data_IF_058029084088
#
_entry.id   IF_058029084088
#
_cell.length_a   1.000
_cell.length_b   1.000
_cell.length_c   1.000
_cell.angle_alpha   90.00
_cell.angle_beta   90.00
_cell.angle_gamma   90.00
#
_symmetry.space_group_name_H-M   'P 1'
#
loop_
_entity.id
_entity.type
_entity.pdbx_description
1 polymer ?
#
# COMPACT_ATOMS: atom_id res chain seq x y z
N UNK A 1 3.08 -24.23 8.62
CA UNK A 1 3.46 -23.47 8.83
C UNK A 1 3.95 -22.40 10.21
N UNK A 2 4.73 -22.86 11.58
CA UNK A 2 4.80 -22.37 12.86
C UNK A 2 5.94 -21.16 12.42
N UNK A 3 6.62 -20.78 11.59
CA UNK A 3 7.10 -19.78 11.24
C UNK A 3 6.53 -18.41 11.18
N UNK A 4 5.23 -18.24 10.32
CA UNK A 4 4.51 -17.45 10.01
C UNK A 4 3.91 -16.95 11.61
N UNK A 5 3.66 -17.28 12.18
CA UNK A 5 2.40 -17.03 13.53
C UNK A 5 3.99 -16.43 14.63
N UNK A 6 5.17 -16.96 14.09
CA UNK A 6 6.12 -16.52 15.07
C UNK A 6 6.95 -15.10 14.28
N UNK A 7 6.87 -15.57 13.41
CA UNK A 7 6.93 -14.37 12.77
C UNK A 7 5.88 -12.66 13.01
N UNK A 8 4.97 -13.03 13.22
CA UNK A 8 3.78 -12.13 13.39
C UNK A 8 3.70 -12.33 15.04
N UNK A 9 3.89 -12.55 15.59
CA UNK A 9 3.89 -12.36 17.14
C UNK A 9 5.48 -11.96 17.78
N UNK A 10 6.15 -11.71 16.99
CA UNK A 10 7.43 -11.24 16.69
C UNK A 10 7.25 -9.81 16.58
N UNK A 11 6.77 -9.75 15.28
CA UNK A 11 6.38 -8.15 14.82
C UNK A 11 5.50 -7.27 15.77
N UNK A 12 4.61 -8.36 16.26
CA UNK A 12 3.73 -7.46 16.86
C UNK A 12 4.21 -7.04 17.82
N UNK A 13 5.25 -7.82 18.59
CA UNK A 13 6.04 -7.53 19.91
C UNK A 13 6.71 -6.00 19.84
N UNK A 14 7.81 -6.07 18.88
CA UNK A 14 8.56 -5.28 18.09
C UNK A 14 7.49 -3.72 17.94
N UNK A 15 6.47 -4.19 17.24
CA UNK A 15 5.48 -3.23 16.88
C UNK A 15 5.15 -2.16 18.09
N UNK A 16 4.63 -2.91 19.58
CA UNK A 16 4.07 -2.45 20.47
C UNK A 16 5.44 -1.57 20.93
N UNK A 17 6.46 -2.05 21.08
CA UNK A 17 7.65 -1.84 21.81
C UNK A 17 8.16 -0.21 20.79
N UNK A 18 8.30 -0.13 19.78
CA UNK A 18 8.18 0.77 18.19
C UNK A 18 7.29 1.56 18.76
N UNK A 19 5.92 1.35 19.10
CA UNK A 19 4.96 2.10 18.43
C UNK A 19 5.11 3.33 20.27
N UNK A 20 5.54 2.21 21.08
CA UNK A 20 5.98 3.41 22.52
C UNK A 20 7.01 4.26 22.67
N UNK A 21 7.79 3.63 21.85
CA UNK A 21 9.23 4.68 21.33
C UNK A 21 8.83 5.91 20.53
N UNK A 22 8.18 5.77 19.31
CA UNK A 22 7.41 6.85 18.37
C UNK A 22 6.91 7.78 18.94
N UNK A 23 5.79 7.01 19.83
CA UNK A 23 5.31 8.19 20.85
C UNK A 23 6.23 9.03 21.77
N UNK A 24 7.17 8.61 22.19
CA UNK A 24 8.13 9.15 22.88
C UNK A 24 9.16 10.40 22.85
N UNK A 25 9.41 9.80 21.01
CA UNK A 25 10.37 10.20 20.61
C UNK A 25 9.98 11.45 19.25
N UNK A 26 8.99 11.21 18.40
CA UNK A 26 8.84 11.80 17.75
C UNK A 26 8.29 13.57 17.52
N UNK A 27 8.73 14.24 17.27
CA UNK A 27 8.37 15.93 16.98
C UNK A 27 7.13 16.23 16.09
N UNK A 28 6.80 15.31 15.24
CA UNK A 28 5.34 15.67 13.93
C UNK A 28 4.47 15.57 14.93
N UNK A 29 4.45 15.17 16.14
CA UNK A 29 3.07 14.78 16.79
C UNK A 29 3.09 16.53 17.75
N UNK A 30 4.18 17.01 17.42
CA UNK A 30 3.94 19.24 18.40
C UNK A 30 3.31 19.54 17.17
N UNK A 31 3.76 19.34 15.92
CA UNK A 31 3.79 20.34 14.52
C UNK A 31 2.52 20.33 13.82
N UNK A 32 1.37 19.90 14.16
CA UNK A 32 0.18 19.62 13.49
C UNK A 32 -0.80 20.62 14.32
N UNK A 33 -0.86 21.82 14.18
CA UNK A 33 -1.98 23.15 14.85
C UNK A 33 -3.28 22.62 14.37
N UNK A 34 -3.44 21.44 13.83
CA UNK A 34 -5.11 21.21 13.36
C UNK A 34 -5.55 20.00 14.11
N UNK A 35 -4.84 19.64 14.93
CA UNK A 35 -5.59 18.54 15.97
C UNK A 35 -6.39 19.39 16.79
N UNK A 36 -7.25 19.65 17.00
CA UNK A 36 -8.21 20.09 17.98
C UNK A 36 -9.18 18.45 18.78
N UNK A 37 -8.94 18.56 19.78
CA UNK A 37 -10.03 17.51 20.57
C UNK A 37 -10.07 16.26 20.38
N UNK A 38 -10.21 15.57 21.50
CA UNK A 38 -10.97 14.27 21.89
C UNK A 38 -11.31 13.43 21.05
N UNK A 39 -10.00 12.23 20.08
CA UNK A 39 -10.66 10.81 19.74
C UNK A 39 -9.75 9.78 20.15
N UNK A 40 -10.48 9.11 21.16
CA UNK A 40 -9.61 7.67 21.49
C UNK A 40 -9.30 7.01 20.46
N UNK A 41 -7.69 7.60 20.01
CA UNK A 41 -7.30 6.63 18.95
C UNK A 41 -7.70 5.00 19.33
N UNK A 42 -8.39 3.91 19.14
CA UNK A 42 -8.51 2.59 19.41
C UNK A 42 -7.38 1.53 18.63
N UNK A 43 -6.87 2.00 17.65
CA UNK A 43 -5.94 1.33 16.77
C UNK A 43 -5.22 2.15 15.63
N UNK A 44 -3.98 2.34 15.93
CA UNK A 44 -2.81 2.44 14.80
C UNK A 44 -2.43 0.95 14.18
N UNK A 45 -2.17 1.45 12.77
CA UNK A 45 -1.33 0.43 12.05
C UNK A 45 0.03 0.86 11.67
N UNK A 46 1.30 0.58 12.09
CA UNK A 46 2.12 0.88 10.96
C UNK A 46 2.85 -0.10 10.53
N UNK A 47 3.32 0.08 9.13
CA UNK A 47 3.96 -1.04 7.95
C UNK A 47 5.20 -0.15 8.01
N UNK A 48 5.67 -0.84 8.97
CA UNK A 48 7.57 -1.03 8.76
C UNK A 48 8.21 -2.12 7.90
N UNK A 49 8.51 -1.25 6.57
CA UNK A 49 9.10 -2.66 6.09
C UNK A 49 10.81 -2.75 5.84
N UNK A 50 11.70 -3.30 6.78
CA UNK A 50 13.07 -3.63 6.29
C UNK A 50 13.44 -4.18 5.17
N UNK A 51 14.61 -3.57 5.20
CA UNK A 51 15.07 -4.20 3.53
C UNK A 51 16.26 -4.08 3.42
N UNK A 52 17.23 -5.43 3.19
CA UNK A 52 18.28 -6.17 3.24
C UNK A 52 19.96 -5.06 2.37
N UNK A 53 18.91 -4.22 1.39
CA UNK A 53 20.10 -3.41 0.44
C UNK A 53 19.59 -2.07 0.09
N UNK A 54 20.45 -1.31 -0.62
CA UNK A 54 20.36 0.06 -0.64
C UNK A 54 19.60 0.50 -1.80
N UNK A 55 18.96 -0.55 -2.69
CA UNK A 55 18.33 -0.07 -3.95
C UNK A 55 16.88 -0.97 -3.25
N UNK A 56 16.55 -1.71 -2.81
CA UNK A 56 15.37 -2.28 -2.37
C UNK A 56 14.87 -0.78 -1.37
N UNK A 57 15.86 -0.62 -0.56
CA UNK A 57 14.99 0.64 0.56
C UNK A 57 14.69 2.02 -0.53
N UNK A 58 15.36 2.04 -1.21
CA UNK A 58 15.06 3.04 -2.62
C UNK A 58 13.85 3.11 -2.85
N UNK A 59 13.82 1.80 -3.74
CA UNK A 59 12.35 0.89 -3.89
C UNK A 59 10.87 1.33 -3.36
N UNK A 60 11.27 0.75 -1.59
CA UNK A 60 10.66 1.04 -0.94
C UNK A 60 9.96 2.59 -0.35
N UNK A 61 11.21 3.36 -0.51
CA UNK A 61 10.25 4.61 -0.44
C UNK A 61 9.98 5.53 -1.42
N UNK A 62 9.99 5.25 -3.18
CA UNK A 62 9.12 5.38 -3.64
C UNK A 62 7.61 5.06 -3.69
N UNK A 63 7.84 3.20 -3.49
CA UNK A 63 6.60 2.98 -3.16
C UNK A 63 5.44 3.45 -2.06
N UNK A 64 6.49 3.81 -0.88
CA UNK A 64 5.49 4.46 0.43
C UNK A 64 4.79 5.84 -0.33
N UNK A 65 5.70 6.71 -0.65
CA UNK A 65 5.33 7.84 -1.50
C UNK A 65 4.25 7.76 -2.52
N UNK A 66 4.24 6.98 -3.32
CA UNK A 66 3.20 6.32 -4.24
C UNK A 66 1.83 5.94 -3.73
N UNK A 67 1.88 5.18 -2.83
CA UNK A 67 1.04 4.36 -2.03
C UNK A 67 0.26 5.63 -1.04
N UNK A 68 1.02 6.75 -0.33
CA UNK A 68 0.49 7.49 0.01
C UNK A 68 -0.70 8.31 -0.86
N UNK A 69 0.09 8.57 -2.22
CA UNK A 69 -0.51 9.28 -2.71
C UNK A 69 -1.84 9.16 -3.34
N UNK A 70 -1.96 7.82 -3.74
CA UNK A 70 -3.08 7.06 -3.61
C UNK A 70 -4.01 6.79 -3.25
N UNK A 71 -3.13 7.03 -1.87
CA UNK A 71 -4.70 6.40 -0.75
C UNK A 71 -5.07 7.98 -0.41
N UNK A 72 -4.59 8.79 -0.51
CA UNK A 72 -4.81 10.67 0.17
C UNK A 72 -5.96 10.61 -1.64
N UNK A 73 -5.76 10.50 -2.80
CA UNK A 73 -6.62 10.61 -3.82
C UNK A 73 -7.95 9.41 -3.72
N UNK A 74 -7.61 8.61 -3.62
CA UNK A 74 -8.61 7.64 -3.87
C UNK A 74 -9.47 7.74 -2.35
N UNK A 75 -9.38 8.03 -1.29
CA UNK A 75 -9.68 8.63 -0.01
C UNK A 75 -11.37 9.71 -0.70
N UNK A 76 -10.34 11.21 -1.60
CA UNK A 76 -11.09 12.06 -1.65
C UNK A 76 -11.83 12.21 -2.94
N UNK A 77 -11.30 11.12 -3.99
CA UNK A 77 -12.12 11.26 -5.35
C UNK A 77 -13.10 9.80 -5.55
N UNK A 78 -13.09 8.70 -4.71
CA UNK A 78 -14.20 7.39 -4.64
C UNK A 78 -14.81 7.20 -3.40
N UNK A 79 -15.69 6.75 -3.31
CA UNK A 79 -16.26 5.94 -1.64
C UNK A 79 -15.53 4.88 -1.67
N UNK A 80 -14.48 4.39 -1.77
CA UNK A 80 -14.11 3.31 -1.78
C UNK A 80 -13.36 3.09 -0.05
N UNK A 81 -13.94 2.77 0.95
CA UNK A 81 -13.85 2.51 2.17
C UNK A 81 -12.17 2.54 2.67
N UNK A 82 -10.95 3.25 2.51
CA UNK A 82 -9.72 3.52 2.63
C UNK A 82 -8.96 3.67 4.13
N UNK A 83 -8.19 2.89 4.87
CA UNK A 83 -7.53 3.66 6.24
C UNK A 83 -7.20 5.05 5.64
N UNK A 84 -7.56 5.83 7.19
CA UNK A 84 -7.37 6.94 7.00
C UNK A 84 -5.59 7.03 7.41
N UNK A 85 -4.95 7.77 6.83
CA UNK A 85 -3.59 8.43 6.85
C UNK A 85 -3.48 9.07 7.70
N UNK A 86 -2.56 8.60 9.39
CA UNK A 86 -2.18 9.57 10.28
C UNK A 86 -1.20 10.08 10.41
N UNK A 87 0.11 9.27 9.81
CA UNK A 87 0.91 10.14 9.76
C UNK A 87 1.99 9.28 8.42
N UNK A 88 3.15 9.48 8.60
CA UNK A 88 4.23 9.09 7.14
C UNK A 88 5.77 9.58 7.61
N UNK A 89 6.65 8.67 7.53
CA UNK A 89 8.08 9.07 7.67
C UNK A 89 9.15 8.05 7.14
N UNK A 90 9.84 8.03 8.06
CA UNK A 90 11.60 7.17 7.50
C UNK A 90 11.98 6.96 8.78
N UNK A 91 11.96 5.84 9.31
CA UNK A 91 13.30 5.05 10.71
C UNK A 91 14.03 4.25 10.18
N UNK A 92 15.24 4.35 10.26
CA UNK A 92 16.70 3.74 10.08
C UNK A 92 16.86 3.14 8.66
N UNK A 93 16.40 4.69 7.96
CA UNK A 93 16.47 4.24 6.23
C UNK A 93 15.14 3.30 5.61
N UNK A 94 14.17 3.01 6.26
CA UNK A 94 12.85 2.33 6.23
C UNK A 94 12.04 3.48 6.04
N UNK A 95 11.13 3.53 5.02
CA UNK A 95 9.71 4.01 5.10
C UNK A 95 8.70 3.41 5.73
N UNK A 96 7.94 4.59 6.33
CA UNK A 96 6.13 3.57 7.65
C UNK A 96 5.44 4.90 7.00
N UNK A 97 4.27 3.87 7.25
CA UNK A 97 3.05 4.87 6.67
C UNK A 97 1.98 4.25 8.32
N UNK A 98 1.77 5.23 8.78
CA UNK A 98 0.65 5.09 9.99
C UNK A 98 -0.68 5.58 9.28
N UNK A 99 -1.95 4.59 9.59
CA UNK A 99 -2.98 4.38 9.35
C UNK A 99 -4.04 3.89 10.50
N UNK A 100 -4.96 4.39 10.47
CA UNK A 100 -6.28 4.06 10.85
C UNK A 100 -6.48 2.40 10.52
N UNK A 101 -7.07 1.76 11.12
CA UNK A 101 -7.82 0.17 11.14
C UNK A 101 -9.00 0.19 10.91
N UNK A 102 -9.25 -0.64 9.53
CA UNK A 102 -11.09 -1.09 9.20
C UNK A 102 -11.24 -1.75 9.53
N UNK A 103 -12.31 -2.05 10.85
CA UNK A 103 -12.63 -3.76 11.16
C UNK A 103 -13.51 -4.28 9.83
N UNK A 104 -12.60 -5.14 9.95
CA UNK A 104 -13.37 -6.22 8.85
C UNK A 104 -12.75 -7.39 9.03
N UNK A 105 -13.63 -8.95 8.83
CA UNK A 105 -12.77 -10.08 7.98
C UNK A 105 -12.15 -9.34 7.07
N UNK A 106 -11.40 -10.39 6.53
CA UNK A 106 -10.34 -10.91 5.34
C UNK A 106 -11.42 -11.44 3.94
N UNK A 107 -11.32 -10.93 2.84
CA UNK A 107 -12.69 -11.97 2.44
C UNK A 107 -11.88 -13.17 2.07
N UNK A 108 -10.39 -13.04 2.04
CA UNK A 108 -9.55 -14.81 1.71
C UNK A 108 -10.09 -15.53 2.62
N UNK A 109 -9.90 -15.06 4.21
CA UNK A 109 -10.12 -15.46 4.79
C UNK A 109 -11.73 -16.32 5.17
N UNK A 110 -12.74 -15.20 4.56
CA UNK A 110 -14.52 -15.67 4.84
C UNK A 110 -14.31 -16.75 4.08
N UNK A 111 -13.88 -16.78 2.65
CA UNK A 111 -13.65 -17.86 1.83
C UNK A 111 -13.12 -19.52 1.60
N UNK A 112 -12.18 -18.80 2.47
CA UNK A 112 -11.38 -19.98 2.86
C UNK A 112 -12.07 -20.99 2.93
N UNK A 113 -11.49 -22.50 2.70
CA UNK A 113 -12.14 -23.67 3.18
C UNK A 113 -11.57 -24.24 4.37
N UNK A 114 -11.99 -24.35 5.57
CA UNK A 114 -11.35 -24.54 6.67
C UNK A 114 -10.85 -25.86 6.58
N UNK A 115 -10.69 -26.77 5.94
CA UNK A 115 -9.99 -28.12 5.59
C UNK A 115 -8.92 -28.09 5.14
N UNK A 116 -8.48 -27.16 4.40
CA UNK A 116 -7.26 -26.95 3.95
C UNK A 116 -6.35 -25.59 4.37
N UNK A 117 -4.84 -26.03 4.65
CA UNK A 117 -3.87 -25.60 5.28
C UNK A 117 -3.75 -24.52 3.98
N UNK A 118 -3.73 -25.02 2.70
CA UNK A 118 -3.39 -23.76 1.77
C UNK A 118 -4.47 -23.09 1.27
N UNK A 119 -4.20 -21.83 0.76
CA UNK A 119 -5.45 -20.74 0.29
C UNK A 119 -6.40 -21.34 -0.71
N UNK A 120 -7.36 -22.17 -0.57
CA UNK A 120 -8.46 -22.84 -1.79
C UNK A 120 -9.88 -21.96 -1.06
N UNK A 121 -10.32 -21.53 -2.14
CA UNK A 121 -11.91 -21.15 -1.98
C UNK A 121 -12.70 -22.55 -1.61
N UNK A 122 -13.74 -22.35 -0.52
CA UNK A 122 -14.22 -23.34 -0.07
C UNK A 122 -15.45 -23.99 -1.04
N UNK A 123 -15.07 -25.06 -1.34
CA UNK A 123 -16.09 -25.77 -2.19
C UNK A 123 -18.12 -25.44 -1.73
N UNK A 124 -17.96 -25.50 -0.55
CA UNK A 124 -19.04 -25.57 0.20
C UNK A 124 -19.74 -24.15 0.34
N UNK A 125 -18.67 -22.95 -0.31
CA UNK A 125 -19.38 -21.51 -0.12
C UNK A 125 -20.87 -21.30 0.01
N UNK A 126 -21.41 -20.62 0.74
CA UNK A 126 -22.93 -20.46 0.41
C UNK A 126 -23.27 -19.27 -1.05
N UNK A 127 -24.13 -19.62 -1.99
CA UNK A 127 -24.25 -18.32 -2.83
C UNK A 127 -24.27 -17.15 -2.62
N UNK A 128 -24.81 -16.67 -1.28
CA UNK A 128 -25.04 -15.63 -0.81
C UNK A 128 -23.72 -14.73 -0.36
N UNK A 129 -22.63 -15.63 0.01
CA UNK A 129 -21.20 -15.25 0.53
C UNK A 129 -20.91 -15.11 -0.70
N UNK A 130 -20.81 -15.72 -1.91
CA UNK A 130 -19.93 -15.40 -3.39
C UNK A 130 -20.76 -14.22 -3.64
N UNK A 131 -21.64 -14.12 -3.70
CA UNK A 131 -22.81 -13.24 -4.57
C UNK A 131 -22.25 -11.67 -3.36
N UNK A 132 -22.37 -11.57 -2.47
CA UNK A 132 -21.70 -10.68 -1.27
C UNK A 132 -20.60 -10.31 -1.70
N UNK A 133 -19.23 -10.91 -2.07
CA UNK A 133 -17.95 -10.99 -2.33
C UNK A 133 -18.07 -10.18 -3.44
N UNK A 134 -18.49 -10.91 -4.72
CA UNK A 134 -18.27 -10.32 -6.03
C UNK A 134 -19.15 -9.27 -6.17
N UNK A 135 -20.21 -8.68 -5.31
CA UNK A 135 -20.80 -7.62 -5.10
C UNK A 135 -20.02 -6.49 -4.85
N UNK A 136 -18.83 -6.61 -3.78
CA UNK A 136 -18.06 -5.96 -3.47
C UNK A 136 -17.14 -5.69 -3.69
N UNK A 137 -16.14 -6.41 -4.73
CA UNK A 137 -15.27 -6.20 -5.42
C UNK A 137 -15.64 -5.60 -6.99
N UNK A 138 -16.82 -5.51 -7.43
CA UNK A 138 -17.41 -4.87 -8.42
C UNK A 138 -17.65 -3.33 -8.07
N UNK A 139 -17.91 -3.06 -7.02
CA UNK A 139 -18.37 -1.75 -6.53
C UNK A 139 -16.90 -1.15 -5.90
N UNK A 140 -15.98 -1.87 -5.92
CA UNK A 140 -14.49 -1.70 -5.96
C UNK A 140 -13.86 -1.18 -7.31
N UNK A 141 -13.93 -1.83 -7.94
CA UNK A 141 -13.43 -1.89 -9.15
C UNK A 141 -14.03 -0.75 -10.25
N UNK A 142 -15.51 -0.48 -9.97
CA UNK A 142 -16.20 0.24 -10.50
C UNK A 142 -16.14 1.86 -9.83
N UNK A 143 -15.89 2.18 -8.88
CA UNK A 143 -14.98 2.89 -8.21
C UNK A 143 -13.46 3.33 -8.69
N UNK A 144 -12.81 2.35 -8.93
CA UNK A 144 -11.54 2.92 -9.42
C UNK A 144 -11.60 3.21 -11.08
N UNK A 145 -12.84 2.97 -11.57
CA UNK A 145 -12.59 3.03 -12.95
C UNK A 145 -13.41 4.63 -13.29
N UNK A 146 -13.56 5.32 -11.75
CA UNK A 146 -14.58 6.71 -12.20
C UNK A 146 -13.17 7.72 -12.72
N UNK A 147 -11.81 7.83 -12.05
CA UNK A 147 -10.83 8.66 -11.73
C UNK A 147 -10.15 8.37 -13.54
N UNK A 148 -10.53 8.97 -14.49
CA UNK A 148 -9.36 9.09 -15.75
C UNK A 148 -8.14 9.66 -15.56
N UNK A 149 -7.19 9.42 -16.37
CA UNK A 149 -5.94 9.84 -16.54
C UNK A 149 -5.44 9.81 -17.67
N UNK A 150 -4.59 10.78 -18.47
CA UNK A 150 -4.52 10.71 -19.93
C UNK A 150 -3.04 9.88 -20.15
N UNK A 151 -2.87 9.30 -18.79
CA UNK A 151 -1.26 8.67 -19.44
C UNK A 151 -1.39 7.79 -18.18
N UNK A 152 -0.22 6.64 -18.17
CA UNK A 152 -0.03 5.63 -17.35
C UNK A 152 1.18 6.09 -16.84
N UNK A 153 0.96 5.91 -15.46
CA UNK A 153 2.25 6.09 -14.89
C UNK A 153 2.01 6.31 -13.31
N UNK A 154 2.76 7.00 -12.51
CA UNK A 154 2.34 6.92 -10.84
C UNK A 154 1.87 8.39 -11.06
N UNK A 155 1.16 8.51 -9.73
CA UNK A 155 0.52 9.52 -9.31
C UNK A 155 1.12 10.47 -8.33
N UNK A 156 1.00 11.81 -8.78
CA UNK A 156 1.92 13.14 -8.46
C UNK A 156 0.83 14.04 -8.21
N UNK A 157 0.72 14.58 -6.96
CA UNK A 157 -0.35 15.92 -6.44
C UNK A 157 1.12 17.03 -6.97
N UNK A 158 0.68 18.07 -7.86
CA UNK A 158 1.40 18.96 -8.27
C UNK A 158 0.43 19.95 -8.45
N UNK A 159 0.87 21.08 -8.54
CA UNK A 159 0.31 22.35 -8.26
C UNK A 159 -0.82 22.34 -8.03
N UNK A 160 -1.18 22.34 -7.06
CA UNK A 160 -3.02 22.14 -6.48
C UNK A 160 -3.76 21.09 -7.15
N UNK A 161 -2.98 19.96 -8.25
CA UNK A 161 -3.82 19.71 -9.32
C UNK A 161 -3.29 17.98 -9.37
N UNK A 162 -4.39 16.72 -9.14
CA UNK A 162 -3.76 15.47 -9.47
C UNK A 162 -3.54 15.06 -11.27
N UNK A 163 -2.20 14.47 -11.14
CA UNK A 163 -1.42 14.22 -12.52
C UNK A 163 -1.21 13.02 -12.37
N UNK A 164 -0.65 12.30 -13.17
CA UNK A 164 0.26 11.25 -14.00
C UNK A 164 1.39 11.67 -14.44
N UNK A 165 2.59 11.56 -13.56
CA UNK A 165 4.07 12.75 -13.48
C UNK A 165 4.96 12.00 -13.44
N UNK A 166 4.71 10.39 -12.95
CA UNK A 166 6.05 9.56 -12.55
C UNK A 166 5.99 8.53 -13.60
N UNK A 167 7.12 7.62 -13.23
CA UNK A 167 6.92 6.31 -14.05
C UNK A 167 6.03 5.89 -13.29
N UNK A 168 5.69 4.49 -13.82
CA UNK A 168 5.02 2.83 -13.17
C UNK A 168 6.53 2.60 -12.60
N UNK A 169 5.31 1.85 -11.30
CA UNK A 169 6.55 1.14 -9.96
C UNK A 169 6.09 0.05 -10.49
N UNK A 170 6.23 -0.88 -11.08
CA UNK A 170 5.83 -2.62 -11.22
C UNK A 170 6.71 -3.67 -10.46
N UNK A 171 5.86 -4.81 -10.37
CA UNK A 171 6.45 -6.01 -9.80
C UNK A 171 7.82 -6.44 -10.22
N UNK A 172 7.87 -6.71 -12.06
CA UNK A 172 8.80 -6.70 -12.54
C UNK A 172 10.12 -6.29 -12.23
N UNK A 173 9.88 -4.75 -11.88
CA UNK A 173 11.33 -3.93 -11.90
C UNK A 173 11.87 -4.32 -10.35
N UNK A 174 10.97 -4.20 -9.50
CA UNK A 174 11.32 -4.49 -8.10
C UNK A 174 11.73 -6.20 -8.04
N UNK A 175 11.34 -7.34 -8.96
CA UNK A 175 11.94 -8.43 -8.65
C UNK A 175 13.70 -8.59 -9.35
N UNK A 176 13.49 -7.23 -10.94
CA UNK A 176 15.35 -6.92 -10.91
C UNK A 176 16.07 -6.23 -10.61
N UNK A 177 16.00 -5.11 -9.77
CA UNK A 177 16.13 -4.65 -8.58
C UNK A 177 16.92 -6.17 -7.90
N UNK A 178 16.07 -6.82 -7.08
CA UNK A 178 16.43 -7.78 -5.93
C UNK A 178 16.93 -9.32 -6.52
N UNK A 179 16.81 -9.49 -7.71
CA UNK A 179 17.11 -10.51 -7.96
C UNK A 179 18.90 -10.44 -8.95
N UNK A 180 18.36 -9.23 -9.66
CA UNK A 180 19.40 -9.03 -10.80
C UNK A 180 20.29 -7.71 -10.61
N UNK A 181 19.93 -7.44 -9.53
CA UNK A 181 21.16 -5.95 -8.79
C UNK A 181 20.71 -4.80 -10.02
N UNK A 182 19.94 -4.85 -10.63
CA UNK A 182 20.13 -4.18 -11.66
C UNK A 182 19.32 -2.39 -11.14
N UNK A 183 20.35 -1.25 -11.39
CA UNK A 183 19.84 -0.10 -10.81
C UNK A 183 18.78 0.78 -11.33
N UNK A 184 18.44 1.42 -10.00
CA UNK A 184 16.97 2.24 -10.38
C UNK A 184 16.99 2.98 -11.58
N UNK A 185 18.18 3.58 -12.08
CA UNK A 185 18.47 4.72 -13.11
C UNK A 185 18.66 3.66 -14.22
N UNK A 186 18.84 2.08 -14.35
CA UNK A 186 18.65 1.90 -15.97
C UNK A 186 17.66 1.76 -16.40
N UNK A 187 16.54 1.61 -15.49
CA UNK A 187 14.92 2.11 -16.12
C UNK A 187 14.58 3.09 -16.50
N UNK A 188 13.48 3.53 -16.84
CA UNK A 188 12.82 5.02 -18.06
C UNK A 188 13.03 5.95 -16.73
N UNK A 189 13.57 7.03 -17.04
CA UNK A 189 13.33 7.82 -16.27
C UNK A 189 12.61 8.06 -15.21
N UNK A 190 12.52 8.46 -14.06
CA UNK A 190 11.97 8.77 -12.75
C UNK A 190 10.54 9.92 -13.38
N UNK A 191 10.96 10.66 -14.21
CA UNK A 191 9.23 11.11 -14.60
C UNK A 191 8.94 10.76 -16.00
N UNK A 192 8.68 9.30 -16.20
CA UNK A 192 8.40 8.85 -17.74
C UNK A 192 6.91 8.97 -17.70
N UNK A 193 6.39 9.38 -18.67
CA UNK A 193 4.61 8.44 -18.49
C UNK A 193 4.08 8.22 -20.11
N UNK A 194 3.45 7.22 -19.85
CA UNK A 194 3.18 6.29 -21.00
C UNK A 194 1.66 7.02 -21.30
N UNK A 195 1.95 7.28 -22.76
CA UNK A 195 0.51 8.09 -23.71
C UNK A 195 -0.43 6.70 -24.10
N UNK A 196 0.06 5.64 -24.13
CA UNK A 196 -0.55 4.14 -24.11
C UNK A 196 -0.08 3.00 -23.73
N UNK A 197 -1.02 2.50 -23.56
CA UNK A 197 -0.96 0.99 -23.39
C UNK A 197 -0.25 0.17 -23.62
N UNK A 198 0.33 0.17 -25.55
CA UNK A 198 0.97 -0.60 -25.96
C UNK A 198 2.57 -0.15 -25.86
N UNK A 199 2.47 1.33 -25.87
CA UNK A 199 3.86 1.36 -25.59
C UNK A 199 4.55 1.10 -24.47
N UNK A 200 3.77 1.22 -23.17
CA UNK A 200 3.75 0.77 -21.56
C UNK A 200 4.37 -0.94 -22.07
N UNK A 201 3.06 -1.67 -22.57
CA UNK A 201 3.71 -3.05 -22.17
C UNK A 201 5.46 -3.93 -23.69
N UNK A 202 5.39 -2.59 -24.42
CA UNK A 202 6.42 -3.09 -25.35
C UNK A 202 7.60 -2.79 -24.83
N UNK A 203 7.75 -1.37 -23.52
CA UNK A 203 8.65 -1.61 -22.49
C UNK A 203 8.52 -2.36 -21.85
N UNK A 204 8.02 -2.99 -21.48
CA UNK A 204 7.98 -3.90 -19.93
C UNK A 204 8.04 -5.66 -21.24
N UNK A 205 8.20 -5.50 -22.46
CA UNK A 205 8.61 -6.53 -22.99
C UNK A 205 10.63 -6.95 -23.18
N UNK A 206 10.84 -5.86 -23.41
CA UNK A 206 12.14 -4.93 -23.12
C UNK A 206 13.03 -5.43 -22.09
#
# INVERSE_FOLDING_TARGET
MHWDKLAEKKSQSLYAAWLNYLLQQSPAFKHSSWFSSNQSFRTVSMLLLDFPSWAEAASAMKKSSDETSVMVFVARFTSIPIPTILGVGKCSGSPYIITTVIDGTLLSKRLQDPSVLEPSLNPDASESDLKTAYSGIARIVLELSKPVFKYIGGLKYDSRVWRVAKRPLTLKMNELIRVRNIHPNEFVDYNHTFESASKYFQQLAE
#
